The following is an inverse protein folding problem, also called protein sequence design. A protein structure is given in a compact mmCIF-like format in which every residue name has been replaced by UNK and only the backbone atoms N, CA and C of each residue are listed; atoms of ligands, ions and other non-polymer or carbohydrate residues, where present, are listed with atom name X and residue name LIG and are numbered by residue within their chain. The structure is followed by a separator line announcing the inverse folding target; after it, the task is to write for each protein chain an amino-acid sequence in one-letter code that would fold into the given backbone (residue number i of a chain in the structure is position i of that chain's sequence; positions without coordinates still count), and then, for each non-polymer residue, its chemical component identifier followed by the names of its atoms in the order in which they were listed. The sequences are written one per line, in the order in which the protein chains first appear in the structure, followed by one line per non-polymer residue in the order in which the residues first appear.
data_IF_589428186457
#
_entry.id   IF_589428186457
#
_cell.length_a   1.000
_cell.length_b   1.000
_cell.length_c   1.000
_cell.angle_alpha   90.00
_cell.angle_beta   90.00
_cell.angle_gamma   90.00
#
_symmetry.space_group_name_H-M   'P 1'
#
loop_
_entity.id
_entity.type
_entity.pdbx_description
1 polymer ?
#
# COMPACT_ATOMS: atom_id res chain seq x y z
N UNK A 1 -38.19 43.74 26.24
CA UNK A 1 -39.67 43.22 27.04
C UNK A 1 -40.22 44.34 27.80
N UNK A 2 -39.09 44.54 28.74
CA UNK A 2 -39.34 45.74 29.71
C UNK A 2 -40.08 46.62 29.45
N UNK A 3 -39.88 47.54 28.29
CA UNK A 3 -40.59 48.62 27.77
C UNK A 3 -41.80 48.36 26.84
N UNK A 4 -42.02 47.24 26.82
CA UNK A 4 -43.41 46.50 26.08
C UNK A 4 -43.88 46.42 26.90
N UNK A 5 -44.09 45.48 28.08
CA UNK A 5 -44.68 45.19 29.47
C UNK A 5 -45.08 46.78 30.06
N UNK A 6 -44.04 47.53 29.88
CA UNK A 6 -44.69 48.93 30.47
C UNK A 6 -45.70 49.46 29.56
N UNK A 7 -45.72 49.63 28.20
CA UNK A 7 -46.42 50.01 27.65
C UNK A 7 -47.46 49.56 27.87
N UNK A 8 -47.99 48.35 27.83
CA UNK A 8 -49.12 47.46 27.82
C UNK A 8 -50.13 47.55 28.93
N UNK A 9 -48.73 48.01 30.22
CA UNK A 9 -49.36 47.86 31.67
C UNK A 9 -49.88 49.61 31.58
N UNK A 10 -49.01 50.54 30.80
CA UNK A 10 -50.09 51.88 30.71
C UNK A 10 -51.23 52.25 29.98
N UNK A 11 -51.17 50.90 28.96
CA UNK A 11 -52.57 50.94 28.29
C UNK A 11 -53.68 50.58 28.85
N UNK A 12 -53.36 49.13 29.83
CA UNK A 12 -54.31 48.42 30.56
C UNK A 12 -55.00 49.17 31.93
N UNK A 13 -54.03 50.14 32.28
CA UNK A 13 -54.23 50.88 33.62
C UNK A 13 -55.44 51.79 33.95
N UNK A 14 -55.14 52.58 32.05
CA UNK A 14 -56.52 53.64 32.05
C UNK A 14 -58.06 52.75 31.80
N UNK A 15 -58.82 52.56 32.76
CA UNK A 15 -60.18 52.34 33.24
C UNK A 15 -60.77 53.07 31.81
N UNK A 16 -61.35 52.40 31.03
CA UNK A 16 -62.55 53.38 29.90
C UNK A 16 -63.74 53.53 31.24
N UNK A 17 -63.48 54.38 31.65
CA UNK A 17 -65.04 55.05 31.61
C UNK A 17 -65.86 55.44 30.50
N UNK A 18 -66.38 54.34 29.88
CA UNK A 18 -67.45 54.69 29.04
C UNK A 18 -68.68 55.44 29.73
N UNK A 19 -68.47 56.89 30.32
CA UNK A 19 -69.72 57.54 30.54
C UNK A 19 -70.63 58.14 29.54
N UNK A 20 -71.18 57.28 29.41
CA UNK A 20 -72.34 57.36 28.19
C UNK A 20 -73.36 59.07 29.10
N UNK A 21 -72.57 59.99 28.81
CA UNK A 21 -73.38 61.08 28.62
C UNK A 21 -73.86 61.64 27.35
N UNK A 22 -75.30 61.69 26.79
CA UNK A 22 -75.38 61.97 25.78
C UNK A 22 -75.45 63.31 25.35
N UNK A 23 -74.74 63.45 23.86
CA UNK A 23 -74.68 64.64 23.20
C UNK A 23 -74.05 64.59 22.23
N UNK A 24 -74.57 64.25 21.01
CA UNK A 24 -74.06 64.22 19.84
C UNK A 24 -72.58 63.71 18.86
N UNK A 25 -72.36 63.38 18.01
CA UNK A 25 -72.01 62.41 17.20
C UNK A 25 -70.65 63.72 16.70
N UNK A 26 -69.88 64.46 17.92
CA UNK A 26 -68.96 65.37 17.21
C UNK A 26 -67.34 64.76 16.61
N UNK A 27 -66.98 64.90 15.80
CA UNK A 27 -66.09 64.51 15.39
C UNK A 27 -64.78 64.57 16.32
N UNK A 28 -65.04 65.58 17.32
CA UNK A 28 -63.38 66.11 18.35
C UNK A 28 -63.58 65.08 18.94
N UNK A 29 -64.65 64.08 19.54
CA UNK A 29 -64.21 63.15 20.85
C UNK A 29 -63.69 62.11 20.27
N UNK A 30 -63.79 61.99 18.92
CA UNK A 30 -62.46 60.53 18.23
C UNK A 30 -61.21 61.16 18.35
N UNK A 31 -60.71 63.10 18.48
CA UNK A 31 -59.62 63.13 18.22
C UNK A 31 -58.65 62.62 19.57
N UNK A 32 -58.43 62.56 20.58
CA UNK A 32 -57.83 61.97 21.87
C UNK A 32 -58.04 60.46 21.71
N UNK A 33 -59.01 59.20 21.59
CA UNK A 33 -58.20 58.04 21.07
C UNK A 33 -57.95 57.82 19.85
N UNK A 34 -57.60 58.92 18.41
CA UNK A 34 -57.23 58.71 17.68
C UNK A 34 -55.51 59.32 17.85
N UNK A 35 -55.33 60.08 18.68
CA UNK A 35 -53.87 60.33 19.05
C UNK A 35 -53.32 59.38 19.75
N UNK A 36 -53.92 58.79 20.18
CA UNK A 36 -53.18 57.27 21.06
C UNK A 36 -53.08 56.43 20.25
N UNK A 37 -53.99 56.23 19.68
CA UNK A 37 -53.84 55.10 18.34
C UNK A 37 -52.79 55.20 17.87
N UNK A 38 -53.04 56.24 17.17
CA UNK A 38 -51.39 56.76 15.95
C UNK A 38 -49.96 56.60 16.94
N UNK A 39 -49.70 57.04 18.48
CA UNK A 39 -48.66 57.13 18.94
C UNK A 39 -48.86 55.66 19.37
N UNK A 40 -49.55 54.76 19.71
CA UNK A 40 -49.21 53.42 19.79
C UNK A 40 -48.81 52.90 18.39
N UNK A 41 -49.31 52.85 17.50
CA UNK A 41 -49.32 52.27 15.90
C UNK A 41 -47.76 52.73 15.52
N UNK A 42 -47.08 54.31 15.73
CA UNK A 42 -45.85 55.15 15.39
C UNK A 42 -45.04 53.55 16.22
N UNK A 43 -45.26 53.80 17.66
CA UNK A 43 -44.04 52.29 18.79
C UNK A 43 -44.35 51.17 18.16
N UNK A 44 -45.27 50.75 17.57
CA UNK A 44 -45.15 49.12 16.84
C UNK A 44 -44.58 49.06 15.57
N UNK A 45 -44.90 49.91 14.85
CA UNK A 45 -44.30 49.97 13.60
C UNK A 45 -42.27 50.24 13.66
N UNK A 46 -42.27 51.29 14.59
CA UNK A 46 -40.55 50.89 14.96
C UNK A 46 -40.09 49.79 15.88
N UNK A 47 -40.93 49.38 16.38
CA UNK A 47 -40.83 47.95 16.99
C UNK A 47 -40.35 46.58 16.13
N UNK A 48 -41.42 46.54 15.54
CA UNK A 48 -41.54 45.78 14.76
C UNK A 48 -40.56 45.59 13.70
N UNK A 49 -40.20 46.77 12.69
CA UNK A 49 -40.00 46.95 11.55
C UNK A 49 -38.07 46.30 11.72
N UNK A 50 -37.31 46.43 12.91
CA UNK A 50 -36.50 45.22 13.17
C UNK A 50 -36.00 44.18 12.99
N UNK A 51 -37.27 43.23 14.00
CA UNK A 51 -37.11 41.75 13.83
C UNK A 51 -37.86 41.22 12.37
N UNK A 52 -38.42 42.12 11.73
CA UNK A 52 -38.91 41.64 10.54
C UNK A 52 -37.75 41.67 9.54
N UNK A 53 -36.88 42.68 9.63
CA UNK A 53 -36.25 42.89 8.45
C UNK A 53 -34.91 41.94 8.86
N UNK A 54 -34.32 41.79 10.18
CA UNK A 54 -33.88 40.72 10.95
C UNK A 54 -34.13 39.73 10.14
N UNK A 55 -35.12 38.85 10.32
CA UNK A 55 -36.07 37.19 10.14
C UNK A 55 -35.98 37.12 8.77
N UNK A 56 -35.99 38.07 7.51
CA UNK A 56 -36.43 37.91 6.30
C UNK A 56 -34.72 37.92 5.78
N UNK A 57 -33.38 38.76 6.20
CA UNK A 57 -32.12 38.71 5.89
C UNK A 57 -31.68 37.51 6.66
N UNK A 58 -32.05 37.22 7.39
CA UNK A 58 -31.34 35.73 8.01
C UNK A 58 -31.73 34.47 7.35
N UNK A 59 -33.45 34.71 6.74
CA UNK A 59 -33.62 33.59 6.21
C UNK A 59 -33.27 33.51 4.72
N UNK A 60 -33.06 34.60 3.40
CA UNK A 60 -32.42 34.68 2.98
C UNK A 60 -30.85 34.37 2.61
N UNK A 61 -30.07 34.85 3.87
CA UNK A 61 -28.27 34.18 4.18
C UNK A 61 -28.62 32.79 4.60
N UNK A 62 -29.44 32.23 5.15
CA UNK A 62 -29.18 30.84 5.42
C UNK A 62 -29.72 30.26 4.06
N UNK A 63 -30.85 30.72 3.38
CA UNK A 63 -30.90 29.91 1.76
C UNK A 63 -29.48 29.72 1.02
N UNK A 64 -28.80 31.32 0.72
CA UNK A 64 -27.36 31.52 0.02
C UNK A 64 -26.21 30.61 0.65
N UNK A 65 -26.00 30.76 1.74
CA UNK A 65 -25.50 29.92 2.52
C UNK A 65 -25.25 28.18 2.02
N UNK A 66 -26.66 27.67 2.22
CA UNK A 66 -27.29 25.63 2.00
C UNK A 66 -26.39 25.88 0.62
N UNK A 67 -26.89 27.17 -0.62
CA UNK A 67 -27.18 26.97 -1.73
C UNK A 67 -25.32 26.72 -2.13
N UNK A 68 -24.64 27.67 -1.57
CA UNK A 68 -23.18 27.72 -1.54
C UNK A 68 -22.17 26.52 -1.08
N UNK A 69 -22.95 26.13 0.24
CA UNK A 69 -22.12 24.72 0.93
C UNK A 69 -22.82 23.47 -0.50
N UNK A 70 -23.68 23.23 -0.84
CA UNK A 70 -24.37 22.64 -2.08
C UNK A 70 -23.84 22.48 -3.07
N UNK A 71 -23.30 23.76 -3.65
CA UNK A 71 -22.60 23.86 -4.26
C UNK A 71 -20.88 23.55 -4.27
N UNK A 72 -20.53 23.40 -3.77
CA UNK A 72 -19.33 23.46 -3.21
C UNK A 72 -18.86 22.35 -2.80
N UNK A 73 -19.81 21.15 -2.44
CA UNK A 73 -20.06 19.82 -1.90
C UNK A 73 -19.79 19.08 -3.13
N UNK A 74 -20.73 19.69 -4.02
CA UNK A 74 -21.41 19.15 -5.70
C UNK A 74 -19.46 19.21 -6.42
N UNK A 75 -18.84 20.15 -6.52
CA UNK A 75 -17.80 20.49 -6.88
C UNK A 75 -16.70 19.62 -6.33
N UNK A 76 -16.33 19.61 -5.29
CA UNK A 76 -16.10 18.96 -4.64
C UNK A 76 -15.91 17.04 -4.64
N UNK A 77 -17.05 16.67 -5.16
CA UNK A 77 -17.42 15.44 -4.93
C UNK A 77 -17.30 14.98 -6.85
N UNK A 78 -17.71 16.06 -7.22
CA UNK A 78 -16.92 15.99 -9.10
C UNK A 78 -15.66 16.08 -9.36
N UNK A 79 -14.42 16.75 -8.54
CA UNK A 79 -13.60 16.61 -8.42
C UNK A 79 -12.57 15.57 -7.96
N UNK A 80 -13.45 14.79 -6.65
CA UNK A 80 -12.66 13.12 -6.21
C UNK A 80 -13.70 12.64 -7.16
N UNK A 81 -14.53 12.31 -8.09
CA UNK A 81 -15.16 11.42 -9.13
C UNK A 81 -13.91 11.31 -10.11
N UNK A 82 -13.48 12.97 -10.66
CA UNK A 82 -12.49 12.80 -11.83
C UNK A 82 -11.16 12.10 -11.33
N UNK A 83 -10.63 13.08 -10.05
CA UNK A 83 -9.60 12.36 -9.94
C UNK A 83 -9.53 10.57 -9.66
N UNK A 84 -10.68 10.37 -9.04
CA UNK A 84 -10.31 8.41 -9.16
C UNK A 84 -10.56 7.47 -10.38
N UNK A 85 -11.27 8.71 -11.54
CA UNK A 85 -11.24 7.80 -12.71
C UNK A 85 -10.07 7.74 -13.24
N UNK A 86 -9.56 9.17 -13.10
CA UNK A 86 -7.93 9.27 -13.70
C UNK A 86 -7.09 8.39 -12.91
N UNK A 87 -7.39 8.19 -11.88
CA UNK A 87 -6.75 7.03 -11.01
C UNK A 87 -6.69 5.74 -11.53
N UNK A 88 -8.15 5.44 -11.59
CA UNK A 88 -8.99 4.23 -12.06
C UNK A 88 -7.96 3.90 -13.44
N UNK A 89 -8.07 4.65 -14.93
CA UNK A 89 -7.39 4.66 -15.53
C UNK A 89 -6.01 4.57 -15.78
N UNK A 90 -5.47 5.09 -14.72
CA UNK A 90 -3.98 4.89 -14.38
C UNK A 90 -3.78 3.49 -14.13
N UNK A 91 -4.65 2.33 -13.64
CA UNK A 91 -4.40 1.73 -12.61
C UNK A 91 -4.83 0.53 -13.96
N UNK A 92 -5.68 0.63 -14.76
CA UNK A 92 -5.29 -0.34 -16.27
C UNK A 92 -4.02 -0.75 -16.99
N UNK A 93 -3.14 0.66 -17.17
CA UNK A 93 -1.88 1.32 -18.17
C UNK A 93 -0.75 0.45 -17.18
N UNK A 94 -1.26 0.48 -15.22
CA UNK A 94 -0.21 -0.03 -14.99
C UNK A 94 0.11 -1.61 -14.55
N UNK A 95 -1.21 -1.89 -14.46
CA UNK A 95 -1.77 -3.25 -14.73
C UNK A 95 -0.91 -4.03 -15.94
N UNK A 96 -1.41 -3.70 -16.93
CA UNK A 96 -0.90 -4.37 -18.51
C UNK A 96 0.53 -3.98 -18.36
N UNK A 97 1.37 -2.57 -17.99
CA UNK A 97 2.69 -2.42 -17.63
C UNK A 97 3.41 -4.05 -16.58
N UNK A 98 3.13 -4.13 -15.61
CA UNK A 98 3.66 -4.85 -14.53
C UNK A 98 3.40 -6.54 -15.28
N UNK A 99 2.18 -6.24 -15.91
CA UNK A 99 1.82 -8.22 -16.05
C UNK A 99 2.84 -8.39 -17.72
N UNK A 100 3.47 -7.01 -18.44
CA UNK A 100 4.12 -7.29 -19.70
C UNK A 100 5.33 -7.33 -19.01
N UNK A 101 5.86 -6.60 -18.25
CA UNK A 101 6.88 -6.53 -17.45
C UNK A 101 7.63 -8.13 -16.62
N UNK A 102 6.54 -8.60 -16.38
CA UNK A 102 6.76 -9.78 -15.32
C UNK A 102 6.90 -10.94 -16.41
N UNK A 103 5.96 -11.10 -17.26
CA UNK A 103 5.95 -12.02 -18.43
C UNK A 103 7.74 -11.92 -19.03
N UNK A 104 7.91 -10.59 -19.46
CA UNK A 104 9.38 -10.75 -20.16
C UNK A 104 10.42 -10.94 -19.07
N UNK A 105 10.52 -10.70 -17.65
CA UNK A 105 10.89 -11.02 -17.01
C UNK A 105 10.95 -12.98 -16.28
N UNK A 106 10.19 -13.56 -16.55
CA UNK A 106 10.04 -14.59 -16.58
C UNK A 106 10.61 -15.22 -17.60
N UNK A 107 10.45 -14.95 -18.74
CA UNK A 107 10.97 -15.68 -20.53
C UNK A 107 12.75 -15.31 -19.96
N UNK A 108 12.81 -14.23 -19.29
CA UNK A 108 14.82 -13.80 -19.48
C UNK A 108 15.44 -15.18 -18.25
N UNK A 109 14.60 -15.25 -17.23
CA UNK A 109 15.28 -16.48 -16.01
C UNK A 109 14.95 -17.42 -16.43
N UNK A 110 13.59 -17.61 -17.23
CA UNK A 110 13.86 -19.29 -17.93
C UNK A 110 15.00 -19.74 -19.14
N UNK A 111 15.74 -18.29 -19.53
CA UNK A 111 16.20 -18.64 -20.87
C UNK A 111 17.65 -18.57 -19.80
N UNK A 112 18.10 -17.78 -18.72
CA UNK A 112 19.00 -17.71 -18.08
C UNK A 112 18.82 -18.97 -17.42
N UNK A 113 18.37 -19.61 -17.00
CA UNK A 113 18.39 -20.94 -15.89
C UNK A 113 18.75 -22.16 -17.42
N UNK A 114 18.14 -21.98 -18.09
CA UNK A 114 18.59 -23.03 -19.82
C UNK A 114 19.74 -23.02 -19.45
N UNK A 115 20.32 -21.96 -19.89
CA UNK A 115 21.85 -21.34 -20.40
C UNK A 115 22.77 -22.03 -19.18
N UNK A 116 22.52 -21.61 -17.85
CA UNK A 116 23.28 -21.74 -16.95
C UNK A 116 23.18 -23.29 -16.58
N UNK A 117 21.68 -24.04 -17.22
CA UNK A 117 21.86 -25.28 -17.28
C UNK A 117 22.81 -25.51 -17.77
N UNK A 118 23.03 -25.86 -19.09
CA UNK A 118 23.73 -26.50 -20.30
C UNK A 118 25.02 -26.17 -19.95
N UNK A 119 25.71 -24.59 -19.28
CA UNK A 119 26.54 -24.77 -19.01
C UNK A 119 27.52 -25.41 -17.64
N UNK A 120 26.29 -25.96 -17.13
CA UNK A 120 26.93 -26.44 -15.54
C UNK A 120 26.65 -28.42 -16.09
N UNK A 121 26.05 -28.41 -16.89
CA UNK A 121 26.15 -29.95 -17.45
C UNK A 121 27.67 -30.25 -18.11
N UNK A 122 27.94 -29.33 -19.09
CA UNK A 122 28.83 -29.69 -19.97
C UNK A 122 30.32 -29.71 -19.15
N UNK A 123 30.09 -28.42 -18.13
CA UNK A 123 31.20 -28.42 -17.00
C UNK A 123 31.44 -29.96 -16.26
N UNK A 124 30.52 -30.47 -15.95
CA UNK A 124 30.04 -31.42 -14.75
C UNK A 124 30.36 -32.61 -15.89
N UNK A 125 29.89 -32.79 -16.74
CA UNK A 125 30.75 -34.15 -17.96
C UNK A 125 32.13 -33.87 -17.79
N UNK A 126 32.78 -32.73 -18.43
CA UNK A 126 34.30 -32.24 -18.22
C UNK A 126 35.01 -32.85 -17.21
N UNK A 127 34.27 -32.32 -15.73
CA UNK A 127 34.89 -32.91 -14.65
C UNK A 127 34.77 -34.34 -14.33
N UNK A 128 33.69 -35.25 -14.60
CA UNK A 128 33.48 -36.31 -14.97
C UNK A 128 34.73 -36.98 -15.85
N UNK A 129 34.43 -36.80 -16.76
CA UNK A 129 35.25 -37.45 -17.95
C UNK A 129 36.95 -37.28 -17.28
N UNK A 130 37.40 -36.07 -16.74
CA UNK A 130 38.67 -35.97 -15.66
C UNK A 130 39.05 -37.01 -14.64
N UNK A 131 37.70 -37.00 -13.90
CA UNK A 131 37.99 -37.93 -12.90
C UNK A 131 37.53 -39.36 -13.30
N UNK A 132 37.19 -39.31 -13.87
CA UNK A 132 37.64 -41.00 -14.36
C UNK A 132 38.80 -41.26 -15.28
N UNK A 133 39.24 -40.69 -15.61
CA UNK A 133 40.32 -40.53 -16.26
C UNK A 133 41.56 -41.07 -15.07
N UNK A 134 41.50 -40.34 -14.10
CA UNK A 134 42.13 -39.71 -12.91
C UNK A 134 42.25 -41.57 -12.34
N UNK A 135 41.07 -41.69 -12.21
CA UNK A 135 41.11 -42.91 -11.17
C UNK A 135 40.95 -44.21 -12.08
N UNK A 136 41.00 -44.04 -13.12
CA UNK A 136 41.66 -45.25 -14.14
C UNK A 136 43.37 -45.04 -13.74
N UNK A 137 43.85 -44.43 -14.08
CA UNK A 137 45.15 -44.18 -13.75
C UNK A 137 45.98 -44.70 -12.72
N UNK A 138 45.16 -44.22 -11.36
CA UNK A 138 45.11 -44.67 -9.66
C UNK A 138 45.14 -45.93 -9.98
N UNK A 139 43.87 -46.71 -10.44
CA UNK A 139 43.75 -48.20 -10.53
C UNK A 139 44.65 -48.61 -11.32
N UNK A 140 45.39 -48.57 -12.39
CA UNK A 140 46.45 -49.00 -12.94
C UNK A 140 47.45 -49.09 -12.65
N UNK A 141 47.75 -48.14 -11.78
CA UNK A 141 49.46 -47.93 -10.92
C UNK A 141 49.20 -48.90 -9.85
N UNK A 142 48.18 -48.89 -8.90
CA UNK A 142 47.31 -49.84 -8.03
C UNK A 142 48.05 -51.30 -8.02
N UNK A 143 47.12 -51.71 -9.39
CA UNK A 143 46.91 -53.04 -9.90
C UNK A 143 48.68 -53.37 -10.32
N UNK A 144 49.71 -52.32 -10.96
CA UNK A 144 50.91 -51.89 -11.32
C UNK A 144 51.75 -53.00 -9.57
N UNK A 145 51.63 -52.05 -8.86
CA UNK A 145 52.30 -52.64 -7.79
C UNK A 145 51.74 -53.00 -7.01
N UNK A 146 50.27 -53.60 -6.70
CA UNK A 146 49.97 -55.11 -6.20
C UNK A 146 50.58 -56.21 -6.89
N UNK A 147 50.96 -56.52 -8.18
CA UNK A 147 51.28 -57.48 -9.15
C UNK A 147 52.26 -57.48 -9.36
N UNK A 148 53.64 -56.49 -8.97
CA UNK A 148 55.15 -56.68 -8.85
C UNK A 148 54.96 -57.09 -6.83
N UNK A 149 54.35 -57.07 -6.09
CA UNK A 149 54.33 -57.52 -4.71
C UNK A 149 53.82 -59.07 -5.25
N UNK A 150 52.37 -59.43 -5.53
CA UNK A 150 52.31 -60.80 -5.59
C UNK A 150 53.41 -61.42 -6.35
N UNK A 151 54.04 -60.95 -7.49
CA UNK A 151 55.00 -61.63 -8.10
C UNK A 151 56.46 -61.57 -7.23
N UNK A 152 56.99 -60.60 -6.46
CA UNK A 152 58.09 -60.73 -5.65
C UNK A 152 57.69 -61.83 -4.92
N UNK A 153 56.58 -62.55 -4.35
CA UNK A 153 56.24 -63.19 -2.82
C UNK A 153 56.35 -64.20 -3.53
N UNK A 154 55.83 -64.59 -5.10
CA UNK A 154 55.98 -65.99 -5.61
C UNK A 154 56.98 -66.35 -5.69
N UNK A 155 58.28 -65.52 -6.57
CA UNK A 155 59.30 -65.73 -6.71
C UNK A 155 60.05 -66.45 -5.67
N UNK A 156 60.22 -65.03 -4.33
CA UNK A 156 60.67 -65.61 -2.81
C UNK A 156 60.41 -66.99 -2.72
N UNK A 157 59.29 -67.34 -2.72
CA UNK A 157 58.72 -69.04 -2.39
C UNK A 157 59.52 -70.07 -3.00
N UNK A 158 59.09 -69.51 -4.53
CA UNK A 158 59.96 -70.59 -5.36
C UNK A 158 61.01 -70.64 -4.88
N UNK A 159 61.75 -69.68 -4.82
CA UNK A 159 63.75 -69.43 -4.84
C UNK A 159 63.54 -70.51 -3.35
N UNK A 160 63.17 -69.88 -2.20
CA UNK A 160 63.05 -70.60 -0.82
C UNK A 160 62.75 -71.94 -0.56
N UNK A 161 61.50 -72.84 -1.51
CA UNK A 161 61.50 -73.79 -1.36
C UNK A 161 62.26 -74.80 -2.07
N UNK A 162 63.60 -74.01 -2.78
CA UNK A 162 64.81 -75.02 -3.93
C UNK A 162 66.13 -74.86 -2.79
N UNK A 163 66.18 -76.20 -2.21
CA UNK A 163 67.19 -76.43 -1.70
C UNK A 163 68.68 -76.11 -2.16
N UNK A 164 68.56 -76.43 -3.76
CA UNK A 164 69.51 -76.67 -4.56
C UNK A 164 70.37 -75.16 -5.01
N UNK A 165 69.32 -74.11 -4.80
CA UNK A 165 69.75 -72.53 -5.33
C UNK A 165 70.52 -71.58 -4.99
N UNK A 166 70.51 -72.03 -3.36
CA UNK A 166 71.74 -71.42 -2.46
C UNK A 166 73.23 -71.59 -3.15
N UNK A 167 74.02 -72.82 -3.19
CA UNK A 167 74.99 -73.26 -3.76
C UNK A 167 75.12 -72.99 -4.72
N UNK A 168 74.38 -72.43 -5.70
CA UNK A 168 74.55 -71.82 -7.27
C UNK A 168 74.40 -70.35 -7.38
N UNK A 169 74.03 -69.58 -6.52
CA UNK A 169 74.08 -68.41 -5.95
C UNK A 169 74.98 -67.87 -5.36
N UNK A 170 75.50 -68.98 -4.25
CA UNK A 170 76.77 -68.37 -3.71
C UNK A 170 77.60 -68.96 -4.43
N UNK A 171 78.05 -69.24 -5.58
CA UNK A 171 79.17 -70.18 -6.40
C UNK A 171 79.33 -68.73 -7.68
N UNK A 172 77.99 -68.32 -7.91
CA UNK A 172 78.50 -67.09 -8.84
C UNK A 172 78.90 -65.96 -8.52
N UNK A 173 78.24 -65.75 -6.74
CA UNK A 173 78.80 -64.19 -6.04
C UNK A 173 80.05 -64.24 -5.90
N UNK A 174 80.98 -65.41 -5.78
CA UNK A 174 82.15 -66.15 -4.91
C UNK A 174 82.80 -65.73 -6.74
N UNK A 175 82.61 -66.11 -7.80
CA UNK A 175 83.18 -66.21 -9.03
C UNK A 175 83.37 -64.57 -9.47
N UNK A 176 82.20 -63.43 -9.17
CA UNK A 176 81.98 -62.45 -9.50
C UNK A 176 82.73 -61.27 -8.67
N UNK A 177 83.13 -61.33 -7.52
CA UNK A 177 84.27 -60.85 -6.43
C UNK A 177 85.22 -61.20 -6.61
N UNK A 178 85.92 -62.55 -7.91
CA UNK A 178 87.27 -63.22 -7.75
C UNK A 178 87.62 -62.73 -9.14
N UNK A 179 87.09 -61.65 -9.41
CA UNK A 179 87.67 -60.70 -10.85
C UNK A 179 87.95 -59.44 -10.45
#
# INVERSE_FOLDING_TARGET
MKLLLIAFLVLVSNQVFAAGNGGHGSPMDLVWPAINFFALFVFLVIKLRKPLTETFNRQATDVQSTYEMAEKKDKEAQIKLETYQKKMSGFERERERVLSEATKEGEQVVSAIERETIETIEKLKVDADSKVAHERDQLTKQLNEGLVDEVIKLARQKIGGSKDNQSKATEKLVQNIGR
#
